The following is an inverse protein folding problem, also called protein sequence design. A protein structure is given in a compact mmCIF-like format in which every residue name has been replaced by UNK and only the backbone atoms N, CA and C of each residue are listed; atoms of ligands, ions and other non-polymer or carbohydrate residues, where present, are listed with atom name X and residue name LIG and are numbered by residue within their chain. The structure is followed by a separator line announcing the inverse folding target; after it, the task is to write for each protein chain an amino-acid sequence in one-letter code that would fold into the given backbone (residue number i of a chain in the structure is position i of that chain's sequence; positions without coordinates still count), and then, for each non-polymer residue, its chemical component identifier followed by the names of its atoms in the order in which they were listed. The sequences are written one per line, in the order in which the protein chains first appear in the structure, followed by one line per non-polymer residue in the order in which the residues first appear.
data_IF_362677235204
#
_entry.id   IF_362677235204
#
_cell.length_a   1.000
_cell.length_b   1.000
_cell.length_c   1.000
_cell.angle_alpha   90.00
_cell.angle_beta   90.00
_cell.angle_gamma   90.00
#
_symmetry.space_group_name_H-M   'P 1'
#
loop_
_entity.id
_entity.type
_entity.pdbx_description
1 polymer ?
#
# COMPACT_ATOMS: atom_id res chain seq x y z
N UNK A 1 7.63 -36.08 39.25
CA UNK A 1 6.12 -35.97 38.38
C UNK A 1 5.06 -35.34 39.28
N UNK A 2 4.83 -34.44 38.96
CA UNK A 2 3.90 -33.50 39.62
C UNK A 2 2.39 -32.88 38.00
N UNK A 3 1.38 -33.45 38.31
CA UNK A 3 0.18 -33.25 37.21
C UNK A 3 -0.10 -31.68 37.37
N UNK A 4 -0.54 -31.22 36.17
CA UNK A 4 -1.32 -29.63 36.20
C UNK A 4 -2.55 -29.82 36.68
N UNK A 5 -2.54 -28.43 37.35
CA UNK A 5 -4.17 -28.35 37.66
C UNK A 5 -5.16 -27.71 36.38
N UNK A 6 -6.56 -28.78 36.64
CA UNK A 6 -7.71 -28.47 35.49
C UNK A 6 -8.30 -26.59 36.01
N UNK A 7 -8.50 -26.00 34.74
CA UNK A 7 -9.53 -24.67 35.15
C UNK A 7 -10.44 -24.69 34.37
N UNK A 8 -11.85 -25.23 34.56
CA UNK A 8 -13.17 -25.22 33.62
C UNK A 8 -13.62 -23.98 33.64
N UNK A 9 -13.41 -23.30 32.68
CA UNK A 9 -14.27 -21.59 32.59
C UNK A 9 -15.96 -22.11 31.55
N UNK A 10 -17.17 -21.71 32.62
CA UNK A 10 -17.98 -22.01 31.60
C UNK A 10 -18.40 -20.50 30.76
N UNK A 11 -18.78 -21.10 29.64
CA UNK A 11 -19.15 -20.01 28.84
C UNK A 11 -21.10 -19.88 29.22
N UNK A 12 -21.20 -18.60 29.57
CA UNK A 12 -22.59 -17.73 29.22
C UNK A 12 -22.52 -16.65 28.45
N UNK A 13 -24.02 -17.18 27.76
CA UNK A 13 -24.31 -16.23 26.63
C UNK A 13 -25.61 -15.66 27.49
N UNK A 14 -25.81 -14.54 26.88
CA UNK A 14 -27.40 -13.66 27.61
C UNK A 14 -28.07 -13.81 26.80
N UNK A 15 -29.37 -13.72 27.20
CA UNK A 15 -30.69 -13.77 26.60
C UNK A 15 -31.40 -12.81 25.37
N UNK A 16 -32.00 -13.57 24.16
CA UNK A 16 -32.74 -12.52 23.54
C UNK A 16 -33.82 -12.09 23.16
N UNK A 17 -34.67 -11.17 22.85
CA UNK A 17 -35.61 -10.41 21.96
C UNK A 17 -36.92 -9.23 22.97
N UNK A 18 -37.53 -8.12 22.42
CA UNK A 18 -37.82 -8.66 21.42
C UNK A 18 -38.04 -6.93 20.48
N UNK A 19 -38.78 -7.52 19.21
CA UNK A 19 -39.22 -6.34 18.76
C UNK A 19 -40.61 -5.25 18.64
N UNK A 20 -40.94 -4.27 17.93
CA UNK A 20 -42.22 -4.06 17.42
C UNK A 20 -41.79 -2.81 15.85
N UNK A 21 -43.12 -2.91 15.47
CA UNK A 21 -43.31 -2.95 13.95
C UNK A 21 -43.37 -1.21 13.90
N UNK A 22 -43.10 -0.98 13.06
CA UNK A 22 -43.53 0.09 11.66
C UNK A 22 -44.35 1.17 12.09
N UNK A 23 -44.16 2.86 11.55
CA UNK A 23 -45.12 3.60 10.43
C UNK A 23 -44.35 4.67 10.12
N UNK A 24 -44.99 4.43 8.53
CA UNK A 24 -44.72 4.80 7.62
C UNK A 24 -44.89 6.71 7.70
N UNK A 25 -43.95 7.71 7.41
CA UNK A 25 -44.49 9.14 6.68
C UNK A 25 -43.76 9.44 5.59
N UNK A 26 -44.05 9.85 4.76
CA UNK A 26 -43.60 10.25 2.98
C UNK A 26 -43.42 11.58 3.22
N UNK A 27 -42.94 12.48 1.75
CA UNK A 27 -42.36 13.42 1.73
C UNK A 27 -41.14 13.97 2.36
N UNK A 28 -40.22 14.47 1.33
CA UNK A 28 -39.73 14.93 -0.05
C UNK A 28 -38.81 15.37 -0.55
N UNK A 29 -38.19 15.61 -1.59
CA UNK A 29 -36.84 15.09 -2.14
C UNK A 29 -35.98 16.50 -2.52
N UNK A 30 -34.80 16.35 -1.95
CA UNK A 30 -33.74 17.20 -1.90
C UNK A 30 -32.67 16.61 -1.56
N UNK A 31 -31.45 16.54 -2.71
CA UNK A 31 -30.02 16.19 -2.49
C UNK A 31 -29.77 14.70 -2.25
N UNK A 32 -30.08 14.53 -3.25
CA UNK A 32 -29.54 12.88 -3.30
C UNK A 32 -28.04 12.52 -4.41
N UNK A 33 -27.90 13.45 -5.33
CA UNK A 33 -26.54 12.98 -5.97
C UNK A 33 -25.50 13.07 -5.59
N UNK A 34 -24.70 14.06 -4.50
CA UNK A 34 -23.18 14.03 -3.88
C UNK A 34 -22.65 12.87 -3.17
N UNK A 35 -24.12 12.43 -2.38
CA UNK A 35 -24.02 11.26 -0.91
C UNK A 35 -23.22 10.01 -1.75
N UNK A 36 -24.06 9.81 -3.26
CA UNK A 36 -23.45 8.14 -3.58
C UNK A 36 -22.74 7.80 -4.39
N UNK A 37 -21.82 8.93 -5.09
CA UNK A 37 -20.90 8.69 -5.65
C UNK A 37 -19.25 8.56 -4.44
N UNK A 38 -19.53 9.13 -3.41
CA UNK A 38 -18.47 9.33 -2.46
C UNK A 38 -18.49 7.93 -1.65
N UNK A 39 -20.04 7.19 -1.21
CA UNK A 39 -19.80 6.16 -0.92
C UNK A 39 -19.37 4.70 -1.86
N UNK A 40 -20.10 4.82 -3.11
CA UNK A 40 -19.28 4.21 -4.32
C UNK A 40 -17.16 3.94 -4.58
N UNK A 41 -16.97 4.82 -3.99
CA UNK A 41 -15.42 4.89 -4.26
C UNK A 41 -14.75 4.03 -3.14
N UNK A 42 -15.38 4.76 -1.92
CA UNK A 42 -14.56 3.26 -0.67
C UNK A 42 -15.36 2.12 -0.79
N UNK A 43 -16.16 1.98 -1.80
CA UNK A 43 -16.46 0.49 -1.53
C UNK A 43 -15.76 -0.39 -2.69
N UNK A 44 -15.17 0.04 -3.43
CA UNK A 44 -14.40 -0.19 -4.64
C UNK A 44 -12.77 -0.30 -3.98
N UNK A 45 -12.66 0.46 -3.14
CA UNK A 45 -11.16 0.15 -2.71
C UNK A 45 -10.70 -0.65 -1.55
N UNK A 46 -12.21 -1.02 -0.71
CA UNK A 46 -12.32 -1.62 0.54
C UNK A 46 -12.27 -3.16 -0.33
N UNK A 47 -13.43 -3.18 -1.60
CA UNK A 47 -13.70 -4.52 -2.43
C UNK A 47 -12.33 -4.87 -2.86
N UNK A 48 -11.45 -3.95 -3.18
CA UNK A 48 -10.00 -4.61 -4.31
C UNK A 48 -9.08 -4.63 -3.07
N UNK A 49 -8.50 -4.22 -1.83
CA UNK A 49 -8.18 -4.53 -0.85
C UNK A 49 -8.05 -5.89 0.21
N UNK A 50 -9.58 -6.33 -0.36
CA UNK A 50 -10.26 -7.30 0.74
C UNK A 50 -9.85 -8.54 -0.17
N UNK A 51 -9.73 -8.73 -1.88
CA UNK A 51 -9.24 -9.46 -2.67
C UNK A 51 -7.80 -9.66 -2.36
N UNK A 52 -7.04 -8.55 -2.25
CA UNK A 52 -5.59 -8.55 -2.46
C UNK A 52 -5.17 -9.63 -1.14
N UNK A 53 -5.70 -9.19 0.09
CA UNK A 53 -5.70 -9.70 1.51
C UNK A 53 -6.03 -11.15 1.56
N UNK A 54 -7.32 -11.61 0.74
CA UNK A 54 -7.55 -13.04 0.79
C UNK A 54 -6.80 -13.78 -0.32
N UNK A 55 -5.96 -13.02 -1.36
CA UNK A 55 -5.09 -13.76 -2.29
C UNK A 55 -3.85 -13.98 -1.16
N UNK A 56 -3.12 -12.67 -0.66
CA UNK A 56 -1.58 -12.92 0.41
C UNK A 56 -2.18 -14.05 1.26
N UNK A 57 -3.36 -13.83 1.93
CA UNK A 57 -3.77 -15.50 2.41
C UNK A 57 -3.58 -16.69 2.38
N UNK A 58 -3.91 -16.99 0.49
CA UNK A 58 -3.64 -17.95 -0.23
C UNK A 58 -2.09 -18.38 -0.30
N UNK A 59 -1.28 -17.54 -0.41
CA UNK A 59 -0.10 -17.41 -1.46
C UNK A 59 1.18 -17.52 0.25
N UNK A 60 0.38 -17.10 0.79
CA UNK A 60 1.73 -16.92 2.18
C UNK A 60 1.04 -17.78 3.77
N UNK A 61 0.59 -19.44 3.05
CA UNK A 61 0.08 -19.98 4.42
C UNK A 61 0.55 -20.08 5.58
N UNK A 62 0.59 -20.08 6.70
CA UNK A 62 1.27 -20.78 8.03
C UNK A 62 1.38 -21.84 7.95
N UNK A 63 2.34 -22.60 7.61
CA UNK A 63 2.81 -23.98 7.18
C UNK A 63 4.44 -24.81 7.91
N UNK A 64 4.63 -25.78 7.71
CA UNK A 64 6.17 -26.08 7.88
C UNK A 64 6.91 -26.06 6.95
N UNK A 65 8.15 -25.79 7.05
CA UNK A 65 8.35 -25.61 8.65
C UNK A 65 8.18 -24.10 9.09
N UNK A 66 7.76 -24.04 10.28
CA UNK A 66 6.82 -22.79 11.01
C UNK A 66 7.85 -22.06 11.15
N UNK A 67 9.42 -22.13 11.50
CA UNK A 67 10.25 -20.93 11.66
C UNK A 67 10.65 -20.44 10.33
N UNK A 68 10.00 -20.43 9.37
CA UNK A 68 10.19 -19.72 7.95
C UNK A 68 8.49 -18.55 7.95
N UNK A 69 7.55 -19.92 7.50
CA UNK A 69 6.48 -19.49 7.77
C UNK A 69 5.82 -18.47 8.23
N UNK A 70 5.49 -18.49 9.55
CA UNK A 70 5.14 -17.95 10.60
C UNK A 70 5.43 -16.44 10.99
N UNK A 71 6.82 -16.41 10.76
CA UNK A 71 7.52 -14.86 10.86
C UNK A 71 6.89 -14.41 9.53
N UNK A 72 7.05 -14.97 8.08
CA UNK A 72 6.85 -14.38 7.14
C UNK A 72 5.18 -13.90 6.92
N UNK A 73 4.29 -15.27 7.40
CA UNK A 73 3.00 -14.61 7.18
C UNK A 73 2.86 -13.18 8.20
N UNK A 74 3.28 -13.52 9.62
CA UNK A 74 3.07 -12.41 10.71
C UNK A 74 3.18 -11.00 9.83
N UNK A 75 4.54 -10.71 9.16
CA UNK A 75 5.39 -9.52 8.90
C UNK A 75 4.18 -8.94 7.71
N UNK A 76 3.77 -10.05 7.35
CA UNK A 76 2.81 -9.51 5.81
C UNK A 76 1.90 -8.95 6.23
N UNK A 77 0.87 -9.65 7.27
CA UNK A 77 0.03 -8.80 7.54
C UNK A 77 -0.32 -7.79 8.67
N UNK A 78 1.42 -7.90 9.43
CA UNK A 78 0.92 -6.37 10.39
C UNK A 78 1.74 -5.44 9.63
N UNK A 79 2.47 -5.27 8.12
CA UNK A 79 3.41 -4.26 7.70
C UNK A 79 1.81 -3.29 7.45
N UNK A 80 2.53 -1.71 7.20
CA UNK A 80 1.84 -0.84 7.12
C UNK A 80 1.13 -1.26 5.62
N UNK A 81 0.19 -0.80 5.48
CA UNK A 81 -0.87 -1.15 4.84
C UNK A 81 -0.93 0.88 3.68
N UNK A 82 -0.90 0.27 2.71
CA UNK A 82 -0.84 1.11 1.17
C UNK A 82 -1.55 0.92 0.02
N UNK A 83 -2.26 2.16 -0.57
CA UNK A 83 -3.45 2.43 -1.89
C UNK A 83 -2.46 1.69 -2.87
N UNK A 84 -0.78 1.21 -3.72
CA UNK A 84 -0.18 1.37 -4.42
C UNK A 84 -0.51 -0.32 -4.43
N UNK A 85 -0.52 -1.07 -4.02
CA UNK A 85 -1.35 -2.61 -4.52
C UNK A 85 -2.82 -2.52 -5.55
N UNK A 86 -3.85 -1.67 -4.89
CA UNK A 86 -4.89 -1.64 -5.03
C UNK A 86 -5.09 -0.53 -6.36
N UNK A 87 -4.12 0.37 -6.38
CA UNK A 87 -3.89 1.23 -7.71
C UNK A 87 -3.41 0.14 -8.52
N UNK A 88 -2.49 -0.84 -8.61
CA UNK A 88 -2.20 -1.45 -9.50
C UNK A 88 -3.52 -2.59 -10.33
N UNK A 89 -4.05 -2.87 -9.42
CA UNK A 89 -5.72 -3.35 -10.31
C UNK A 89 -6.56 -2.61 -10.77
N UNK A 90 -6.75 -1.10 -10.25
CA UNK A 90 -7.68 -0.20 -10.87
C UNK A 90 -6.96 0.28 -12.17
N UNK A 91 -5.40 0.95 -11.94
CA UNK A 91 -4.92 1.27 -13.46
C UNK A 91 -4.89 0.07 -14.05
N UNK A 92 -4.97 -1.29 -14.07
CA UNK A 92 -5.09 -2.38 -15.19
C UNK A 92 -6.89 -2.61 -15.52
N UNK A 93 -7.41 -2.07 -14.77
CA UNK A 93 -9.15 -2.37 -14.87
C UNK A 93 -9.28 -0.82 -15.96
N UNK A 94 -8.64 0.52 -15.70
CA UNK A 94 -8.96 1.70 -16.43
C UNK A 94 -8.93 1.13 -17.74
N UNK A 95 -6.78 0.34 -18.13
CA UNK A 95 -7.11 0.83 -19.59
C UNK A 95 -7.60 -0.74 -20.25
N UNK A 96 -7.57 -1.47 -19.70
CA UNK A 96 -7.60 -3.20 -19.98
C UNK A 96 -8.88 -3.27 -20.34
N UNK A 97 -10.23 -2.47 -20.87
CA UNK A 97 -11.16 -2.11 -20.55
C UNK A 97 -11.83 -3.08 -21.91
N UNK A 98 -10.83 -4.24 -22.92
CA UNK A 98 -11.78 -4.77 -23.53
C UNK A 98 -11.59 -6.56 -24.14
N UNK A 99 -9.98 -6.80 -23.15
CA UNK A 99 -9.13 -7.81 -22.84
C UNK A 99 -9.31 -8.89 -22.01
N UNK A 100 -9.52 -10.14 -21.97
CA UNK A 100 -9.53 -10.79 -20.81
C UNK A 100 -8.18 -11.27 -20.80
N UNK A 101 -7.75 -10.05 -19.70
CA UNK A 101 -6.61 -10.85 -19.02
C UNK A 101 -7.29 -11.47 -18.19
N UNK A 102 -6.54 -12.71 -17.48
CA UNK A 102 -7.19 -13.33 -16.40
C UNK A 102 -7.37 -12.46 -14.96
N UNK A 103 -8.50 -11.93 -14.29
CA UNK A 103 -8.54 -11.43 -13.35
C UNK A 103 -7.95 -11.69 -12.02
N UNK A 104 -7.08 -12.57 -12.31
CA UNK A 104 -5.87 -13.41 -11.10
C UNK A 104 -4.95 -12.58 -11.30
N UNK A 105 -4.00 -12.16 -12.72
CA UNK A 105 -3.25 -11.59 -12.94
C UNK A 105 -2.82 -10.19 -12.18
N UNK A 106 -3.80 -9.09 -12.93
CA UNK A 106 -3.31 -8.09 -11.59
C UNK A 106 -3.21 -7.98 -9.80
N UNK A 107 -3.94 -9.05 -9.27
CA UNK A 107 -4.27 -9.37 -8.07
C UNK A 107 -2.70 -10.43 -7.98
N UNK A 108 -2.53 -10.96 -8.63
CA UNK A 108 -0.83 -11.68 -8.25
C UNK A 108 0.12 -10.18 -8.04
N UNK A 109 0.44 -9.26 -9.08
CA UNK A 109 1.17 -8.12 -9.40
C UNK A 109 0.47 -7.59 -7.89
N UNK A 110 -0.24 -6.81 -7.68
CA UNK A 110 -0.93 -6.29 -6.70
C UNK A 110 -0.41 -6.59 -4.91
N UNK A 111 -0.68 -8.01 -4.57
CA UNK A 111 -0.25 -9.15 -4.12
C UNK A 111 1.60 -9.12 -3.93
N UNK A 112 2.08 -9.18 -5.55
CA UNK A 112 3.78 -8.61 -5.19
C UNK A 112 4.25 -7.36 -4.60
N UNK A 113 3.60 -6.50 -4.82
CA UNK A 113 3.46 -4.82 -4.45
C UNK A 113 3.47 -5.02 -3.19
N UNK A 114 2.37 -5.78 -2.51
CA UNK A 114 2.01 -5.62 -0.68
C UNK A 114 3.59 -6.30 -0.67
N UNK A 115 3.81 -7.36 -0.95
CA UNK A 115 5.11 -8.17 -0.10
C UNK A 115 6.61 -7.61 -0.54
N UNK A 116 6.64 -6.91 -1.31
CA UNK A 116 7.54 -5.96 -1.46
C UNK A 116 7.89 -4.36 -0.17
N UNK A 117 6.37 -3.63 0.16
CA UNK A 117 6.35 -2.82 1.23
C UNK A 117 6.60 -3.42 2.31
N UNK A 118 5.69 -5.03 2.71
CA UNK A 118 6.02 -5.50 4.18
C UNK A 118 7.75 -5.78 4.42
N UNK A 119 8.22 -6.40 3.31
CA UNK A 119 10.02 -6.32 3.45
C UNK A 119 10.50 -5.32 3.82
N UNK A 120 10.47 -4.03 2.93
CA UNK A 120 10.59 -3.24 3.29
C UNK A 120 10.66 -2.30 4.22
N UNK A 121 9.46 -2.64 4.48
CA UNK A 121 9.06 -1.68 6.22
C UNK A 121 9.84 -2.78 7.37
N UNK A 122 9.82 -4.39 7.00
CA UNK A 122 10.36 -4.82 7.88
C UNK A 122 11.77 -4.74 8.08
N UNK A 123 12.75 -4.43 7.20
CA UNK A 123 14.15 -3.75 7.16
C UNK A 123 14.03 -2.51 7.67
N UNK A 124 13.46 -1.55 7.09
CA UNK A 124 13.05 0.09 7.62
C UNK A 124 13.03 -0.17 9.30
N UNK A 125 12.32 -1.12 9.72
CA UNK A 125 12.56 -1.48 11.04
C UNK A 125 13.07 -1.69 11.93
N UNK A 126 14.33 -2.69 11.88
CA UNK A 126 15.41 -3.24 12.25
C UNK A 126 16.24 -2.31 12.93
N UNK A 127 16.15 -2.79 14.19
CA UNK A 127 17.35 -2.20 15.03
C UNK A 127 18.33 -2.78 14.94
N UNK A 128 19.28 -1.83 13.83
CA UNK A 128 20.31 -1.81 14.02
C UNK A 128 21.58 -1.08 14.70
N UNK A 129 22.52 -0.79 15.03
CA UNK A 129 23.46 -0.40 16.27
C UNK A 129 23.57 1.02 15.91
N UNK A 130 23.74 1.23 14.63
CA UNK A 130 23.85 2.67 13.78
C UNK A 130 22.33 3.47 13.94
N UNK A 131 21.35 2.97 14.36
CA UNK A 131 19.77 4.22 14.05
C UNK A 131 19.47 4.20 15.46
N UNK A 132 19.22 5.63 15.91
CA UNK A 132 18.66 5.77 17.22
C UNK A 132 17.37 5.31 17.06
N UNK A 133 17.20 4.48 18.39
CA UNK A 133 16.01 3.62 18.82
C UNK A 133 14.86 4.74 19.33
N UNK A 134 13.68 4.91 18.39
CA UNK A 134 12.88 5.45 18.53
C UNK A 134 12.61 5.95 20.23
N UNK A 135 12.60 7.31 19.95
CA UNK A 135 12.41 7.77 21.50
C UNK A 135 11.23 7.74 22.36
N UNK A 136 10.38 7.27 21.53
CA UNK A 136 8.54 7.21 21.99
C UNK A 136 8.37 5.80 22.44
N UNK A 137 8.07 5.59 23.59
CA UNK A 137 7.67 3.83 24.22
C UNK A 137 6.80 2.97 23.41
N UNK A 138 5.60 4.03 23.36
CA UNK A 138 4.75 3.34 22.38
C UNK A 138 5.11 2.41 20.83
N UNK A 139 5.91 3.01 20.52
CA UNK A 139 6.56 2.47 19.03
C UNK A 139 7.63 1.16 19.13
N UNK A 140 7.78 1.19 20.69
CA UNK A 140 8.96 0.30 21.09
C UNK A 140 7.75 -1.18 21.44
N UNK A 141 6.58 -1.18 21.94
CA UNK A 141 6.30 -1.90 22.51
C UNK A 141 5.39 -3.07 21.86
N UNK A 142 5.28 -2.79 20.16
CA UNK A 142 4.31 -2.54 18.97
C UNK A 142 5.30 -3.79 18.01
N UNK A 143 6.43 -3.66 17.41
CA UNK A 143 6.84 -3.38 16.47
C UNK A 143 8.09 -4.71 15.89
N UNK A 144 8.48 -5.46 17.29
CA UNK A 144 9.04 -6.68 16.84
C UNK A 144 8.41 -7.77 17.49
N UNK A 145 7.74 -8.88 16.38
CA UNK A 145 7.24 -9.98 17.08
C UNK A 145 8.20 -10.87 16.98
N UNK A 146 9.81 -10.86 16.23
CA UNK A 146 10.92 -11.81 16.41
C UNK A 146 11.81 -10.98 16.47
N UNK A 147 13.21 -12.05 16.85
CA UNK A 147 14.63 -11.45 17.03
C UNK A 147 14.70 -10.81 15.86
N UNK A 148 15.41 -10.06 15.82
CA UNK A 148 16.38 -8.90 14.14
C UNK A 148 16.53 -9.71 13.09
N UNK A 149 17.44 -10.91 13.74
CA UNK A 149 18.22 -11.98 12.65
C UNK A 149 16.74 -12.77 11.58
N UNK A 150 15.81 -12.73 13.18
CA UNK A 150 14.74 -13.38 12.07
C UNK A 150 13.92 -12.58 11.11
N UNK A 151 13.80 -10.92 11.25
CA UNK A 151 13.20 -9.85 10.64
C UNK A 151 13.76 -10.11 9.39
N UNK A 152 15.20 -9.87 9.35
CA UNK A 152 16.17 -9.89 8.34
C UNK A 152 15.82 -10.97 7.35
N UNK A 153 16.63 -11.85 7.85
CA UNK A 153 16.14 -13.04 7.06
C UNK A 153 14.77 -13.25 6.36
N UNK A 154 13.46 -12.94 7.25
CA UNK A 154 12.25 -12.80 6.64
C UNK A 154 12.38 -11.80 5.32
N UNK A 155 12.69 -10.46 5.53
CA UNK A 155 12.58 -9.85 5.00
C UNK A 155 13.04 -9.96 3.66
N UNK A 156 14.64 -10.65 3.45
CA UNK A 156 15.10 -11.52 1.99
C UNK A 156 14.27 -12.52 1.49
N UNK A 157 13.61 -12.98 2.46
CA UNK A 157 12.85 -14.33 2.07
C UNK A 157 11.45 -13.62 1.05
N UNK A 158 10.72 -12.42 1.97
CA UNK A 158 9.55 -12.13 1.01
C UNK A 158 10.28 -11.47 -0.17
N UNK A 159 11.49 -10.85 -0.44
CA UNK A 159 11.78 -10.52 -1.33
C UNK A 159 12.16 -11.36 -2.77
N UNK A 160 12.60 -12.64 -2.34
CA UNK A 160 12.92 -13.83 -3.09
C UNK A 160 11.57 -14.01 -3.66
N UNK A 161 10.71 -14.17 -2.92
CA UNK A 161 9.21 -14.77 -3.13
C UNK A 161 8.67 -13.76 -3.88
N UNK A 162 8.10 -12.49 -3.64
CA UNK A 162 8.43 -11.78 -4.97
C UNK A 162 8.23 -12.05 -6.35
N UNK A 163 9.60 -12.13 -7.09
CA UNK A 163 10.44 -12.76 -8.09
C UNK A 163 9.98 -14.38 -8.35
N UNK A 164 9.96 -14.90 -7.37
CA UNK A 164 9.18 -16.44 -7.66
C UNK A 164 7.47 -16.06 -7.85
N UNK A 165 7.06 -15.64 -7.49
CA UNK A 165 5.32 -15.33 -7.58
C UNK A 165 5.35 -14.64 -8.77
N UNK A 166 5.67 -13.56 -9.39
CA UNK A 166 5.80 -13.40 -10.19
C UNK A 166 6.14 -13.94 -11.78
N UNK A 167 7.13 -14.50 -11.93
CA UNK A 167 7.94 -15.89 -13.03
C UNK A 167 7.12 -16.89 -12.76
N UNK A 168 6.26 -17.62 -11.50
CA UNK A 168 5.12 -18.49 -11.52
C UNK A 168 3.55 -17.86 -12.39
N UNK A 169 3.42 -17.00 -11.88
CA UNK A 169 2.47 -15.91 -12.74
C UNK A 169 2.51 -15.93 -14.11
N UNK A 170 3.48 -16.66 -14.87
CA UNK A 170 3.95 -16.15 -16.53
C UNK A 170 2.61 -17.60 -17.18
N UNK A 171 2.25 -16.82 -18.30
CA UNK A 171 1.52 -17.59 -19.03
C UNK A 171 1.39 -17.78 -20.65
N UNK A 172 2.47 -18.05 -20.99
CA UNK A 172 3.52 -18.12 -22.19
C UNK A 172 2.22 -18.32 -23.31
N UNK A 173 1.23 -19.35 -23.20
CA UNK A 173 0.13 -19.85 -23.74
C UNK A 173 -1.17 -17.99 -24.03
N UNK A 174 -0.92 -17.55 -23.14
CA UNK A 174 -1.74 -16.18 -22.87
C UNK A 174 -0.81 -15.59 -23.70
N UNK A 175 0.44 -15.41 -23.66
CA UNK A 175 0.93 -14.44 -24.25
C UNK A 175 1.55 -12.90 -23.27
N UNK A 176 1.58 -13.49 -22.25
CA UNK A 176 1.90 -12.01 -21.44
C UNK A 176 3.21 -12.42 -20.77
N UNK A 177 3.91 -13.20 -21.00
CA UNK A 177 5.80 -12.78 -20.78
C UNK A 177 6.17 -11.38 -20.98
N UNK A 178 6.06 -11.12 -22.13
CA UNK A 178 6.43 -9.89 -21.90
C UNK A 178 6.09 -8.50 -21.51
N UNK A 179 4.59 -8.53 -20.91
CA UNK A 179 4.50 -7.66 -20.49
C UNK A 179 4.57 -7.85 -18.49
N UNK A 180 4.94 -9.70 -18.20
CA UNK A 180 5.60 -9.51 -17.23
C UNK A 180 6.92 -9.42 -16.78
N UNK A 181 7.46 -9.52 -17.65
CA UNK A 181 9.00 -9.18 -17.72
C UNK A 181 8.88 -7.40 -17.37
N UNK A 182 8.39 -6.87 -17.99
CA UNK A 182 8.12 -5.41 -17.74
C UNK A 182 7.90 -4.91 -16.41
N UNK A 183 6.88 -5.57 -15.75
CA UNK A 183 6.79 -5.51 -14.22
C UNK A 183 7.50 -5.78 -13.32
N UNK A 184 8.53 -6.60 -14.00
CA UNK A 184 9.32 -7.30 -12.81
C UNK A 184 10.55 -6.35 -12.98
N UNK A 185 10.73 -5.40 -14.23
CA UNK A 185 11.77 -4.79 -14.43
C UNK A 185 11.37 -3.43 -13.67
N UNK A 186 9.95 -2.92 -13.56
CA UNK A 186 8.89 -1.80 -13.18
C UNK A 186 9.60 -2.06 -11.51
N UNK A 187 9.15 -3.19 -10.93
CA UNK A 187 9.45 -3.12 -9.30
C UNK A 187 10.79 -3.33 -9.07
N UNK A 188 11.22 -4.09 -9.56
CA UNK A 188 12.72 -4.22 -9.44
C UNK A 188 13.80 -2.68 -8.99
N UNK A 189 13.48 -2.04 -10.11
CA UNK A 189 13.61 -0.19 -10.43
C UNK A 189 12.90 0.41 -9.33
N UNK A 190 12.06 0.56 -8.50
CA UNK A 190 11.24 1.27 -7.60
C UNK A 190 11.76 0.86 -6.57
N UNK A 191 12.27 -0.58 -5.61
CA UNK A 191 12.99 -1.17 -4.74
C UNK A 191 13.62 -0.70 -4.98
N UNK A 192 14.71 -0.78 -5.86
CA UNK A 192 16.21 -0.61 -5.51
C UNK A 192 16.65 0.67 -5.75
N UNK A 193 17.96 1.49 -6.01
CA UNK A 193 18.37 2.19 -6.00
C UNK A 193 18.45 3.32 -6.44
N UNK A 194 17.35 3.06 -7.75
CA UNK A 194 16.43 4.37 -8.01
C UNK A 194 15.49 4.79 -7.59
N UNK A 195 14.90 3.89 -6.76
CA UNK A 195 13.38 4.35 -5.48
C UNK A 195 13.62 3.85 -4.27
N UNK A 196 13.48 3.22 -3.49
CA UNK A 196 12.99 3.00 -2.35
C UNK A 196 14.20 3.16 -1.46
N UNK A 197 15.20 2.02 -1.86
CA UNK A 197 16.56 1.93 -1.21
C UNK A 197 16.88 3.62 -1.15
N UNK A 198 17.08 4.60 -2.16
CA UNK A 198 17.87 5.74 -2.47
C UNK A 198 17.25 6.73 -0.89
N UNK A 199 15.40 6.15 -0.84
CA UNK A 199 15.05 7.25 0.50
C UNK A 199 15.30 6.90 1.37
N UNK A 200 15.38 5.37 1.83
CA UNK A 200 15.78 5.12 3.16
C UNK A 200 16.93 4.75 3.02
N UNK A 201 18.07 5.23 2.45
CA UNK A 201 19.61 5.32 2.60
C UNK A 201 19.69 7.09 3.20
N UNK A 202 18.81 8.15 1.94
CA UNK A 202 18.97 9.34 2.67
C UNK A 202 18.71 9.57 3.98
N UNK A 203 17.16 8.84 4.43
CA UNK A 203 16.56 8.90 5.96
C UNK A 203 17.36 8.29 6.85
N UNK A 204 18.26 7.57 6.57
CA UNK A 204 19.18 7.09 7.71
C UNK A 204 20.26 7.75 8.04
N UNK A 205 20.89 8.62 7.02
CA UNK A 205 22.19 9.56 6.69
C UNK A 205 21.61 10.77 7.24
N UNK A 206 20.33 11.55 7.60
CA UNK A 206 19.71 12.47 8.08
C UNK A 206 19.66 12.21 9.74
N UNK A 207 19.39 10.86 10.28
CA UNK A 207 19.38 10.58 11.61
C UNK A 207 20.92 10.18 12.18
N UNK A 208 22.06 9.53 11.18
CA UNK A 208 23.20 9.03 11.56
C UNK A 208 24.14 10.33 11.31
N UNK A 209 24.04 11.71 10.81
CA UNK A 209 24.24 12.74 10.81
C UNK A 209 24.36 13.77 12.07
N UNK A 210 23.42 13.55 12.59
CA UNK A 210 22.63 14.60 13.63
C UNK A 210 22.07 16.15 13.43
N UNK A 211 21.75 15.82 11.83
CA UNK A 211 21.85 17.09 11.03
C UNK A 211 20.20 17.07 11.03
N UNK A 212 18.97 17.11 11.94
CA UNK A 212 17.69 17.54 11.99
C UNK A 212 17.64 18.60 11.24
N UNK A 213 17.88 19.71 11.61
CA UNK A 213 18.34 20.87 10.58
C UNK A 213 18.33 21.20 9.13
N UNK A 214 19.06 20.22 8.29
CA UNK A 214 19.39 19.94 6.77
C UNK A 214 17.67 19.00 6.92
N UNK A 215 16.79 18.55 7.50
CA UNK A 215 16.35 18.04 7.08
C UNK A 215 14.23 18.50 6.53
N UNK A 216 15.03 19.87 5.40
CA UNK A 216 13.96 20.93 4.91
C UNK A 216 12.66 20.57 4.06
N UNK A 217 11.62 20.75 3.64
CA UNK A 217 10.72 20.21 3.09
C UNK A 217 11.49 20.09 1.54
N UNK A 218 12.39 20.55 1.12
CA UNK A 218 12.85 19.98 0.09
C UNK A 218 13.67 18.63 -0.06
N UNK A 219 13.92 18.17 1.21
CA UNK A 219 14.78 16.64 1.48
C UNK A 219 13.68 15.97 1.56
N UNK A 220 12.46 16.47 2.64
CA UNK A 220 10.76 15.71 2.93
C UNK A 220 10.14 15.47 1.60
N UNK A 221 10.30 16.19 0.55
CA UNK A 221 9.90 16.02 -0.69
C UNK A 221 10.74 14.74 -1.28
N UNK A 222 11.54 14.44 -1.23
CA UNK A 222 12.63 14.31 -2.18
C UNK A 222 12.44 12.30 -1.34
N UNK A 223 11.99 12.79 0.23
CA UNK A 223 12.35 11.38 0.56
C UNK A 223 10.94 10.97 0.31
N UNK A 224 9.85 11.08 0.58
CA UNK A 224 8.37 11.33 -0.18
C UNK A 224 8.64 10.47 -1.40
N UNK A 225 8.98 11.59 -2.43
CA UNK A 225 9.15 11.35 -4.03
C UNK A 225 9.97 9.77 -4.02
N UNK A 226 11.11 9.46 -3.21
CA UNK A 226 11.93 7.70 -3.65
C UNK A 226 11.09 6.76 -2.71
N UNK A 227 10.30 7.13 -1.68
CA UNK A 227 10.06 5.97 -0.92
C UNK A 227 8.09 5.75 -1.49
N UNK A 228 7.03 6.74 -1.13
CA UNK A 228 5.99 6.58 -1.50
C UNK A 228 5.49 6.59 -2.83
N UNK A 229 6.26 7.99 -3.02
CA UNK A 229 6.08 8.59 -4.57
C UNK A 229 6.80 6.74 -5.63
N UNK A 230 7.86 6.38 -5.79
CA UNK A 230 7.82 4.97 -6.89
C UNK A 230 7.47 4.43 -6.64
N UNK A 231 7.21 3.74 -5.09
CA UNK A 231 6.00 3.11 -4.80
C UNK A 231 4.55 2.87 -5.74
N UNK A 232 4.08 4.06 -5.65
CA UNK A 232 2.55 3.88 -6.68
C UNK A 232 2.66 4.25 -7.61
N UNK A 233 4.31 5.14 -8.22
CA UNK A 233 4.53 5.02 -9.84
C UNK A 233 4.71 3.59 -10.31
N UNK A 234 5.28 2.61 -9.76
CA UNK A 234 5.49 1.43 -9.77
C UNK A 234 3.74 0.29 -10.00
N UNK A 235 3.18 0.81 -8.50
CA UNK A 235 1.89 0.13 -8.82
C UNK A 235 1.04 0.54 -10.05
N UNK A 236 0.57 2.26 -10.52
CA UNK A 236 -0.09 2.32 -11.47
C UNK A 236 0.59 2.07 -12.77
N UNK A 237 1.49 2.12 -12.91
CA UNK A 237 2.57 1.61 -14.15
C UNK A 237 2.65 0.00 -14.77
N UNK A 238 2.45 -0.77 -13.46
CA UNK A 238 2.47 -2.72 -13.49
C UNK A 238 1.57 -2.81 -13.87
N UNK A 239 -0.10 -1.67 -13.40
CA UNK A 239 -1.51 -1.89 -13.89
C UNK A 239 -1.78 -1.91 -15.12
N UNK A 240 -1.34 -0.52 -15.44
CA UNK A 240 -0.97 -0.20 -16.67
C UNK A 240 -0.48 -1.14 -17.75
N UNK A 241 0.77 -1.86 -17.64
CA UNK A 241 1.05 -2.42 -18.66
C UNK A 241 0.53 -3.94 -18.48
N UNK A 242 0.00 -4.69 -17.45
CA UNK A 242 -0.74 -5.59 -17.77
C UNK A 242 -1.97 -5.44 -18.11
N UNK A 243 -2.50 -4.37 -18.32
CA UNK A 243 -4.21 -4.49 -18.63
C UNK A 243 -3.75 -3.49 -20.39
N UNK A 244 -2.64 -3.41 -20.80
CA UNK A 244 -2.02 -3.66 -22.36
C UNK A 244 -2.38 -2.02 -22.63
N UNK A 245 -2.20 -1.32 -21.94
CA UNK A 245 -1.83 -0.08 -22.14
C UNK A 245 -1.19 0.84 -23.09
N UNK A 246 -1.15 1.79 -24.24
CA UNK A 246 -0.27 2.67 -24.88
C UNK A 246 0.70 2.96 -23.81
N UNK A 247 2.05 3.04 -24.13
CA UNK A 247 3.06 3.84 -23.78
C UNK A 247 3.04 5.08 -22.99
N UNK A 248 1.91 5.90 -23.58
CA UNK A 248 1.76 7.58 -23.00
C UNK A 248 0.89 6.66 -22.05
N UNK A 249 -0.02 6.08 -21.79
CA UNK A 249 -1.32 5.55 -20.87
C UNK A 249 -0.16 5.16 -19.82
N UNK A 250 0.37 4.04 -20.49
CA UNK A 250 1.64 3.96 -18.99
C UNK A 250 2.43 4.79 -18.63
N UNK A 251 3.00 6.19 -19.30
CA UNK A 251 3.86 7.44 -18.49
C UNK A 251 2.66 8.18 -17.45
N UNK A 252 1.65 8.25 -18.00
CA UNK A 252 0.48 9.26 -17.44
C UNK A 252 0.16 8.32 -15.94
N UNK A 253 0.03 7.58 -16.42
CA UNK A 253 -0.77 6.52 -14.88
C UNK A 253 0.11 6.28 -13.80
N UNK A 254 2.13 6.33 -14.43
CA UNK A 254 3.40 6.18 -13.60
C UNK A 254 3.58 7.82 -12.92
N UNK A 255 3.32 8.72 -13.24
CA UNK A 255 3.18 10.04 -13.25
C UNK A 255 2.42 10.41 -12.35
N UNK A 256 0.72 10.07 -12.31
CA UNK A 256 0.07 9.73 -11.72
C UNK A 256 0.14 8.98 -10.29
N UNK A 257 0.44 8.31 -10.14
CA UNK A 257 0.95 6.91 -9.12
C UNK A 257 2.47 7.84 -8.38
N UNK A 258 2.92 8.32 -8.94
CA UNK A 258 3.99 9.11 -8.36
C UNK A 258 3.64 10.37 -7.35
N UNK A 259 2.91 10.94 -8.03
CA UNK A 259 2.10 12.49 -6.84
C UNK A 259 1.26 12.07 -5.83
N UNK A 260 0.62 10.82 -6.44
CA UNK A 260 -0.17 9.97 -5.39
C UNK A 260 0.62 9.62 -3.66
N UNK A 261 1.13 8.90 -4.42
CA UNK A 261 2.55 8.68 -3.63
C UNK A 261 3.24 9.54 -2.74
N UNK A 262 3.64 10.33 -3.54
CA UNK A 262 4.04 12.29 -3.05
C UNK A 262 2.97 12.48 -2.14
N UNK A 263 1.64 12.78 -2.18
CA UNK A 263 1.13 13.39 -1.44
C UNK A 263 0.77 12.47 0.09
N UNK A 264 1.14 10.89 -0.45
CA UNK A 264 1.14 10.11 0.73
C UNK A 264 2.15 10.17 1.70
N UNK A 265 3.17 10.14 1.15
CA UNK A 265 4.04 10.35 2.15
C UNK A 265 4.32 11.57 3.07
N UNK A 266 3.54 12.77 2.20
CA UNK A 266 3.80 14.22 3.06
C UNK A 266 2.71 13.91 4.00
N UNK A 267 1.95 13.69 3.73
CA UNK A 267 0.70 12.88 5.24
C UNK A 267 1.07 12.75 6.14
N UNK A 268 2.08 11.64 5.74
CA UNK A 268 2.44 10.92 6.81
C UNK A 268 3.68 11.62 8.11
N UNK A 269 4.24 11.70 6.72
CA UNK A 269 5.50 12.80 8.08
C UNK A 269 4.81 14.14 8.56
N UNK A 270 3.86 14.59 7.99
CA UNK A 270 3.24 15.75 8.63
C UNK A 270 2.43 15.20 10.08
N UNK A 271 1.26 13.74 9.75
CA UNK A 271 1.05 13.59 11.04
C UNK A 271 2.39 12.94 12.25
N UNK A 272 3.57 12.49 11.65
CA UNK A 272 4.80 11.80 12.80
C UNK A 272 5.56 12.70 13.31
N UNK A 273 5.51 13.96 12.51
CA UNK A 273 6.41 14.78 13.54
C UNK A 273 6.05 16.31 13.73
N UNK A 274 4.73 16.62 13.84
CA UNK A 274 3.71 17.94 13.95
C UNK A 274 4.35 18.57 14.42
N UNK A 275 5.19 19.24 12.95
CA UNK A 275 6.06 20.43 12.99
C UNK A 275 5.11 21.47 12.95
N UNK A 276 5.43 22.29 13.98
CA UNK A 276 4.67 23.57 13.81
C UNK A 276 5.51 24.78 13.41
N UNK A 277 6.50 24.66 12.45
CA UNK A 277 7.16 25.76 12.07
C UNK A 277 6.92 26.14 10.01
N UNK A 278 6.10 24.95 9.42
CA UNK A 278 6.58 24.55 8.16
C UNK A 278 5.42 24.39 7.28
N UNK A 279 4.32 24.32 7.54
CA UNK A 279 3.33 23.94 7.10
C UNK A 279 2.74 24.45 6.23
N UNK A 280 3.45 25.74 6.01
CA UNK A 280 3.05 26.10 4.23
C UNK A 280 3.12 25.78 3.43
N UNK A 281 4.89 25.06 3.53
CA UNK A 281 5.92 24.77 2.68
C UNK A 281 5.08 23.16 2.13
N UNK A 282 4.85 22.65 3.10
CA UNK A 282 3.66 21.09 2.78
C UNK A 282 2.62 21.06 2.39
N UNK A 283 2.07 22.35 2.56
CA UNK A 283 0.55 22.63 1.82
C UNK A 283 0.53 22.64 0.41
N UNK A 284 1.96 23.49 0.31
CA UNK A 284 1.80 24.29 -1.25
C UNK A 284 2.43 23.14 -2.11
N UNK A 285 3.15 21.96 -1.61
CA UNK A 285 3.26 20.65 -2.53
C UNK A 285 2.37 19.67 -2.54
N UNK A 286 1.34 19.71 -1.41
CA UNK A 286 0.31 18.64 -1.42
C UNK A 286 -0.60 19.32 -2.69
N UNK A 287 -0.97 20.63 -2.85
CA UNK A 287 -1.43 21.09 -3.89
C UNK A 287 -1.22 21.17 -5.04
N UNK A 288 0.10 21.29 -5.42
CA UNK A 288 0.88 21.13 -6.82
C UNK A 288 0.61 19.87 -6.73
N UNK A 289 1.29 19.00 -5.89
CA UNK A 289 0.82 17.39 -6.33
C UNK A 289 -0.33 16.61 -6.79
N UNK A 290 -1.22 17.36 -6.18
CA UNK A 290 -2.89 17.20 -6.55
C UNK A 290 -3.04 17.71 -7.92
N UNK A 291 -2.67 18.91 -8.16
CA UNK A 291 -3.35 19.49 -9.60
C UNK A 291 -2.03 18.56 -10.98
N UNK A 292 -1.63 17.82 -10.46
CA UNK A 292 -0.29 17.49 -11.80
C UNK A 292 -1.20 15.84 -11.61
N UNK A 293 -1.66 15.69 -10.40
CA UNK A 293 -2.22 14.18 -10.46
C UNK A 293 -2.97 14.07 -11.25
N UNK A 294 -4.02 14.95 -10.62
CA UNK A 294 -5.78 15.11 -11.86
C UNK A 294 -5.18 15.70 -13.48
N UNK A 295 -4.26 16.01 -13.40
CA UNK A 295 -4.05 16.32 -15.03
C UNK A 295 -3.39 15.36 -16.03
N UNK A 296 -2.60 14.34 -15.21
CA UNK A 296 -2.14 12.83 -15.66
C UNK A 296 -3.55 12.12 -16.06
N UNK A 297 -4.48 12.02 -15.18
CA UNK A 297 -6.00 11.71 -15.65
C UNK A 297 -6.92 12.13 -16.56
N UNK A 298 -6.31 13.46 -17.33
CA UNK A 298 -7.22 14.04 -19.02
C UNK A 298 -7.39 12.85 -20.04
N UNK A 299 -8.36 12.36 -20.40
CA UNK A 299 -7.94 11.56 -21.39
C UNK A 299 -8.33 10.20 -21.27
N UNK A 300 -8.91 9.57 -20.52
CA UNK A 300 -9.23 8.69 -20.10
C UNK A 300 -10.24 8.73 -19.61
N UNK A 301 -11.57 6.99 -19.48
CA UNK A 301 -12.56 6.57 -19.40
C UNK A 301 -13.41 7.41 -17.94
N UNK A 302 -13.77 8.04 -18.14
CA UNK A 302 -14.83 9.01 -16.69
C UNK A 302 -14.73 7.81 -15.61
N UNK A 303 -15.61 6.46 -15.92
CA UNK A 303 -16.53 5.87 -14.77
C UNK A 303 -14.99 5.81 -13.54
N UNK A 304 -13.66 5.06 -13.54
CA UNK A 304 -12.61 4.33 -13.04
C UNK A 304 -11.70 5.66 -12.89
N UNK A 305 -11.75 7.30 -13.57
CA UNK A 305 -11.06 8.36 -13.16
C UNK A 305 -11.63 9.23 -12.15
N UNK A 306 -13.21 8.97 -11.95
CA UNK A 306 -13.79 8.98 -10.63
C UNK A 306 -13.41 8.75 -9.29
N UNK A 307 -13.14 7.42 -9.91
CA UNK A 307 -12.28 6.71 -8.07
C UNK A 307 -11.01 6.59 -8.21
N UNK A 308 -9.99 7.02 -9.32
CA UNK A 308 -9.03 7.24 -8.92
C UNK A 308 -8.80 8.78 -8.31
N UNK A 309 -9.59 9.58 -8.85
CA UNK A 309 -9.29 11.14 -8.43
C UNK A 309 -9.74 11.35 -6.78
N UNK A 310 -11.00 10.14 -6.06
CA UNK A 310 -10.53 9.80 -4.70
C UNK A 310 -9.50 9.80 -3.92
N UNK A 311 -8.11 9.51 -4.52
CA UNK A 311 -6.66 9.22 -3.96
C UNK A 311 -6.14 10.47 -3.54
N UNK A 312 -6.31 11.36 -4.67
CA UNK A 312 -5.86 13.05 -3.94
C UNK A 312 -6.52 13.84 -3.20
N UNK A 313 -7.64 13.15 -3.20
CA UNK A 313 -8.30 14.35 -2.06
C UNK A 313 -7.84 13.63 -0.73
N UNK A 314 -7.51 14.89 0.22
CA UNK A 314 -7.30 15.13 1.92
C UNK A 314 -8.00 13.98 2.72
N UNK A 315 -9.15 14.40 2.68
CA UNK A 315 -10.33 12.95 3.47
C UNK A 315 -10.45 11.77 2.69
N UNK A 316 -9.59 11.65 1.75
CA UNK A 316 -9.34 10.07 1.67
C UNK A 316 -8.84 9.04 2.92
N UNK A 317 -7.63 9.50 3.33
CA UNK A 317 -6.25 9.31 4.07
C UNK A 317 -7.16 9.73 5.52
N UNK A 318 -7.71 10.37 6.11
CA UNK A 318 -8.41 10.52 7.24
C UNK A 318 -8.78 9.31 7.55
N UNK A 319 -9.45 8.25 6.81
CA UNK A 319 -10.30 7.27 6.74
C UNK A 319 -9.64 5.93 6.82
N UNK A 320 -8.21 6.13 6.39
CA UNK A 320 -7.30 5.07 6.18
C UNK A 320 -6.50 4.81 7.13
#
# INVERSE_FOLDING_TARGET
MAAPPHFTGSLGYPPSSPSPRSHLHCLSPCNRAIKVSMSQNQSYWTCVTQKIEDQLKQLIPVRPPLLVYEPMHHLVFTARRTMAPALCVATCELVGGQQPISPNQALVVASALHLVQAALFTHEQLPLTDRPIPSNPETLTHHHAFAAGVELLTGDGILSFVYELLGRSDDPAGGNSERLLRVIIEIARAMGSEGMVDGQYRKMLCSVLGSEELCDVGWVDHVCEKKEGRLYACGAACGAILGGGSEEEIEKLRNYGLYVGKIHGLMLYYHNNRTGGEEKGFTDLVERCTSLALKELEGFNQGMVQTLSSLVRASFWDKC
#
